data_IF_565927338470
#
_entry.id   IF_565927338470
#
_cell.length_a   1.000
_cell.length_b   1.000
_cell.length_c   1.000
_cell.angle_alpha   90.00
_cell.angle_beta   90.00
_cell.angle_gamma   90.00
#
_symmetry.space_group_name_H-M   'P 1'
#
loop_
_entity.id
_entity.type
_entity.pdbx_description
1 polymer ?
#
# COMPACT_ATOMS: atom_id res chain seq x y z
N UNK A 1 -0.26 5.48 -18.30
CA UNK A 1 -0.27 5.61 -16.58
C UNK A 1 0.82 5.79 -15.71
N UNK A 2 2.24 6.29 -16.32
CA UNK A 2 3.88 6.28 -15.51
C UNK A 2 3.40 7.31 -14.40
N UNK A 3 2.50 8.39 -14.23
CA UNK A 3 2.44 9.13 -13.19
C UNK A 3 2.73 8.79 -11.76
N UNK A 4 1.55 7.89 -11.42
CA UNK A 4 1.82 7.18 -10.22
C UNK A 4 2.59 6.67 -10.26
N UNK A 5 3.41 5.47 -10.98
CA UNK A 5 4.22 4.86 -10.66
C UNK A 5 5.74 6.00 -10.14
N UNK A 6 6.00 6.63 -11.37
CA UNK A 6 6.90 7.74 -10.55
C UNK A 6 6.59 8.69 -9.75
N UNK A 7 5.58 9.33 -8.93
CA UNK A 7 5.24 9.77 -8.26
C UNK A 7 5.59 8.59 -6.78
N UNK A 8 5.37 7.00 -7.28
CA UNK A 8 5.48 6.28 -5.88
C UNK A 8 7.38 6.10 -5.70
N UNK A 9 8.08 6.01 -6.91
CA UNK A 9 9.52 6.15 -6.89
C UNK A 9 10.33 7.37 -6.29
N UNK A 10 9.09 8.71 -6.10
CA UNK A 10 9.75 9.53 -5.83
C UNK A 10 9.17 10.16 -4.57
N UNK A 11 8.17 9.29 -3.55
CA UNK A 11 7.39 9.06 -2.39
C UNK A 11 7.94 10.17 -1.34
N UNK A 12 9.04 10.16 -1.07
CA UNK A 12 9.74 11.74 -0.50
C UNK A 12 9.48 13.19 -0.63
N UNK A 13 9.09 13.25 -2.05
CA UNK A 13 9.10 14.61 -2.34
C UNK A 13 7.67 14.90 -2.17
N UNK A 14 6.67 14.22 -1.82
CA UNK A 14 5.10 14.09 -1.78
C UNK A 14 5.01 14.51 0.02
N UNK A 15 5.29 13.02 0.69
CA UNK A 15 5.25 13.33 2.25
C UNK A 15 6.69 13.15 2.79
N UNK A 16 6.44 14.85 3.16
CA UNK A 16 7.62 14.87 4.28
C UNK A 16 7.19 14.96 5.29
N UNK A 17 8.14 13.65 6.15
CA UNK A 17 8.23 13.80 7.66
C UNK A 17 8.72 12.85 8.02
N UNK A 18 9.63 12.79 9.40
CA UNK A 18 9.93 11.59 10.42
C UNK A 18 10.78 10.44 9.58
N UNK A 19 11.47 9.84 10.84
CA UNK A 19 12.39 8.64 10.42
C UNK A 19 11.37 7.06 10.19
N UNK A 20 10.44 7.06 10.68
CA UNK A 20 9.46 6.01 10.09
C UNK A 20 9.36 6.29 8.02
N UNK A 21 9.87 7.37 7.71
CA UNK A 21 8.99 7.20 6.21
C UNK A 21 10.38 6.44 5.25
N UNK A 22 11.27 6.27 5.80
CA UNK A 22 11.98 5.16 5.11
C UNK A 22 11.47 3.80 4.62
N UNK A 23 10.53 3.54 5.71
CA UNK A 23 10.33 2.04 5.57
C UNK A 23 9.24 2.60 4.26
N UNK A 24 8.37 3.66 4.57
CA UNK A 24 7.31 4.12 3.54
C UNK A 24 7.99 4.53 1.89
N UNK A 25 9.36 4.73 2.12
CA UNK A 25 9.46 5.10 0.48
C UNK A 25 9.97 4.26 0.19
N UNK A 26 10.39 2.98 0.60
CA UNK A 26 10.80 1.46 0.67
C UNK A 26 9.50 1.22 0.01
N UNK A 27 8.20 0.76 0.56
CA UNK A 27 7.30 0.44 0.09
C UNK A 27 6.83 1.07 -1.20
N UNK A 28 7.07 2.52 -1.50
CA UNK A 28 6.62 2.93 -2.56
C UNK A 28 7.28 2.86 -3.45
N UNK A 29 8.48 2.68 -3.50
CA UNK A 29 9.83 1.87 -4.74
C UNK A 29 8.86 0.34 -5.02
N UNK A 30 8.76 -0.41 -4.16
CA UNK A 30 8.66 -1.51 -4.17
C UNK A 30 7.36 -2.32 -4.97
N UNK A 31 5.93 -0.92 -4.70
CA UNK A 31 4.45 -0.88 -5.17
C UNK A 31 4.71 -0.58 -6.66
N UNK A 32 5.52 0.55 -6.83
CA UNK A 32 5.93 0.82 -8.50
C UNK A 32 6.16 0.12 -9.47
N UNK A 33 6.80 -0.74 -8.70
CA UNK A 33 8.22 -1.87 -9.51
C UNK A 33 7.26 -3.23 -9.83
N UNK A 34 6.22 -3.62 -8.85
CA UNK A 34 5.50 -5.28 -8.87
C UNK A 34 3.94 -5.01 -8.66
N UNK A 35 3.55 -3.84 -8.55
CA UNK A 35 2.13 -4.40 -8.02
C UNK A 35 1.17 -3.22 -8.51
N UNK A 36 1.70 -1.62 -8.73
CA UNK A 36 0.72 -1.10 -9.90
C UNK A 36 0.55 -1.50 -11.62
N UNK A 37 -0.63 -1.76 -11.78
CA UNK A 37 -1.39 -1.85 -12.78
C UNK A 37 -1.86 -0.50 -13.66
N UNK A 38 -1.62 0.00 -15.09
CA UNK A 38 -2.08 1.48 -15.24
C UNK A 38 -3.70 1.21 -15.24
N UNK A 39 -4.07 0.47 -14.65
CA UNK A 39 -5.82 0.62 -15.07
C UNK A 39 -6.38 0.23 -12.97
N UNK A 40 -5.91 0.77 -12.87
CA UNK A 40 -6.40 0.87 -11.00
C UNK A 40 -7.53 1.61 -11.21
N UNK A 41 -8.42 0.90 -10.68
CA UNK A 41 -9.45 2.23 -9.45
C UNK A 41 -9.28 1.75 -8.07
N UNK A 42 -9.80 2.63 -7.18
CA UNK A 42 -9.40 2.73 -6.34
C UNK A 42 -9.18 1.45 -4.89
N UNK A 43 -10.27 0.81 -5.57
CA UNK A 43 -10.38 -1.13 -4.95
C UNK A 43 -9.29 -2.07 -5.31
N UNK A 44 -8.76 -1.79 -6.50
CA UNK A 44 -7.50 -2.33 -7.14
C UNK A 44 -6.84 -1.91 -6.55
N UNK A 45 -6.05 -0.50 -6.38
CA UNK A 45 -4.93 0.17 -5.06
C UNK A 45 -4.77 -0.49 -4.25
N UNK A 46 -5.89 -0.39 -3.03
CA UNK A 46 -6.19 -0.88 -2.32
C UNK A 46 -5.48 -2.42 -2.20
N UNK A 47 -6.00 -2.89 -3.03
CA UNK A 47 -5.94 -4.75 -3.40
C UNK A 47 -4.41 -5.32 -3.54
N UNK A 48 -3.61 -4.03 -4.37
CA UNK A 48 -2.30 -3.93 -4.82
C UNK A 48 -1.68 -3.92 -3.48
N UNK A 49 -2.02 -2.61 -2.91
CA UNK A 49 -1.23 -2.72 -1.67
C UNK A 49 -1.11 -3.67 -0.43
N UNK A 50 -2.23 -4.29 -0.44
CA UNK A 50 -2.57 -5.14 0.29
C UNK A 50 -1.84 -6.82 0.17
N UNK A 51 -1.85 -7.16 -1.18
CA UNK A 51 -1.08 -8.48 -1.82
C UNK A 51 0.61 -7.81 -1.29
N UNK A 52 0.93 -6.89 -1.82
CA UNK A 52 2.29 -6.29 -1.46
C UNK A 52 2.72 -6.77 -0.10
N UNK A 53 1.77 -6.28 0.81
CA UNK A 53 2.49 -5.51 2.27
C UNK A 53 1.97 -7.29 2.54
N UNK A 54 1.54 -8.57 2.03
CA UNK A 54 1.14 -9.78 2.47
C UNK A 54 2.77 -10.44 1.89
N UNK A 55 2.82 -10.68 0.37
CA UNK A 55 3.82 -10.60 -0.25
C UNK A 55 5.18 -10.76 0.49
N UNK A 56 5.44 -8.97 0.78
CA UNK A 56 6.75 -8.83 1.60
C UNK A 56 6.36 -9.54 3.17
N UNK A 57 5.40 -10.03 3.71
CA UNK A 57 5.46 -10.42 5.16
C UNK A 57 5.61 -12.22 4.81
N UNK A 58 5.57 -12.95 3.96
CA UNK A 58 5.77 -14.21 3.45
C UNK A 58 7.39 -14.35 3.02
N UNK A 59 7.48 -13.15 2.30
CA UNK A 59 9.28 -12.99 1.20
C UNK A 59 9.03 -13.68 0.14
N UNK A 60 7.74 -14.01 -0.53
CA UNK A 60 7.71 -14.53 -1.93
C UNK A 60 6.50 -13.50 -3.01
N UNK A 61 7.14 -13.33 -3.48
CA UNK A 61 5.90 -12.97 -4.57
C UNK A 61 4.92 -13.62 -5.13
N UNK A 62 3.75 -13.21 -4.84
CA UNK A 62 2.55 -14.71 -5.02
C UNK A 62 2.38 -14.78 -6.92
N UNK A 63 3.34 -13.52 -7.51
CA UNK A 63 2.56 -13.93 -8.99
C UNK A 63 3.51 -14.90 -9.41
N UNK A 64 4.96 -14.36 -9.43
CA UNK A 64 5.68 -15.11 -9.95
C UNK A 64 6.49 -16.50 -9.04
N UNK A 65 5.86 -16.76 -7.72
CA UNK A 65 6.63 -17.66 -6.95
C UNK A 65 7.36 -17.37 -6.63
N UNK A 66 8.62 -16.32 -6.53
CA UNK A 66 10.13 -16.12 -6.65
C UNK A 66 10.41 -15.13 -4.99
N UNK A 67 11.43 -15.28 -4.49
CA UNK A 67 11.86 -14.89 -3.32
C UNK A 67 11.75 -13.10 -3.63
N UNK A 68 11.48 -12.62 -2.59
CA UNK A 68 11.69 -11.21 -2.89
C UNK A 68 12.76 -10.77 -2.30
N UNK A 69 13.83 -9.46 -3.64
CA UNK A 69 14.80 -9.02 -2.87
C UNK A 69 14.74 -7.48 -2.27
N UNK A 70 14.12 -7.69 -1.52
CA UNK A 70 13.49 -6.21 -0.61
C UNK A 70 14.12 -6.54 0.80
N UNK A 71 14.40 -5.34 1.32
CA UNK A 71 14.95 -5.25 2.55
C UNK A 71 13.66 -5.16 3.35
N UNK A 72 12.76 -5.10 3.19
CA UNK A 72 11.03 -4.66 3.86
C UNK A 72 10.53 -6.59 3.85
N UNK A 73 11.45 -7.44 3.55
CA UNK A 73 11.05 -8.89 3.86
C UNK A 73 11.73 -9.21 5.03
N UNK A 74 10.42 -9.49 6.14
CA UNK A 74 11.28 -10.30 7.33
C UNK A 74 11.15 -9.38 8.73
N UNK A 75 10.19 -8.45 8.53
CA UNK A 75 10.13 -7.28 9.40
C UNK A 75 8.86 -7.96 10.38
N UNK A 76 9.30 -7.77 11.46
CA UNK A 76 7.98 -8.16 12.42
C UNK A 76 6.79 -7.67 11.30
N UNK A 77 5.35 -8.51 12.20
CA UNK A 77 4.50 -8.28 11.50
C UNK A 77 3.59 -6.93 11.99
N UNK A 78 4.10 -6.23 12.97
CA UNK A 78 3.50 -5.04 13.05
C UNK A 78 3.81 -3.90 12.24
N UNK A 79 4.92 -4.03 11.83
CA UNK A 79 5.45 -3.45 11.09
C UNK A 79 4.80 -2.69 9.70
N UNK A 80 3.96 -4.41 9.04
CA UNK A 80 3.17 -4.41 8.19
C UNK A 80 1.94 -3.56 8.44
N UNK A 81 1.22 -3.97 9.11
CA UNK A 81 0.58 -3.11 10.35
C UNK A 81 0.45 -2.00 9.89
N UNK A 82 1.91 -1.04 10.38
CA UNK A 82 2.06 0.55 10.34
C UNK A 82 1.94 0.82 8.68
N UNK A 83 2.36 0.06 7.77
CA UNK A 83 2.54 0.30 6.35
C UNK A 83 1.19 0.44 5.98
N UNK A 84 0.49 -0.36 6.45
CA UNK A 84 -1.03 -0.75 5.81
C UNK A 84 -1.81 0.75 6.31
N UNK A 85 -1.63 1.15 7.57
CA UNK A 85 -1.63 2.47 7.86
C UNK A 85 -2.04 3.45 7.21
N UNK A 86 -0.39 3.51 6.25
CA UNK A 86 0.05 4.66 5.64
C UNK A 86 -1.07 4.61 4.23
N UNK A 87 -1.54 3.77 3.84
CA UNK A 87 -2.17 3.28 2.64
C UNK A 87 -3.09 4.82 1.94
N UNK A 88 -3.77 4.92 2.62
CA UNK A 88 -4.46 6.68 2.45
C UNK A 88 -3.45 7.78 2.00
N UNK A 89 -2.50 7.75 2.88
CA UNK A 89 -1.46 9.06 2.92
C UNK A 89 -0.37 8.69 1.53
N UNK A 90 -0.52 7.86 1.18
CA UNK A 90 0.08 7.25 -0.20
C UNK A 90 -0.82 7.80 -1.68
N UNK A 91 -1.91 7.13 -1.26
CA UNK A 91 -2.99 7.68 -2.20
C UNK A 91 -3.03 9.37 -2.58
N UNK A 92 -3.30 9.88 -1.11
CA UNK A 92 -3.64 11.57 -1.28
C UNK A 92 -2.21 11.65 -1.83
N UNK A 93 -0.73 11.22 -1.83
CA UNK A 93 -0.09 12.08 -2.28
C UNK A 93 0.18 11.81 -4.31
N UNK A 94 -0.48 10.89 -4.41
CA UNK A 94 0.23 10.33 -6.10
C UNK A 94 -1.22 10.21 -6.68
N UNK A 95 -2.48 10.40 -6.00
CA UNK A 95 -3.43 10.36 -7.57
C UNK A 95 -4.23 11.64 -6.90
N UNK A 96 -5.31 12.26 -8.05
CA UNK A 96 -6.10 13.30 -7.62
C UNK A 96 -7.26 13.09 -6.15
N UNK A 97 -7.39 14.08 -5.65
CA UNK A 97 -8.29 14.12 -4.58
C UNK A 97 -9.41 12.99 -4.69
N UNK A 98 -9.89 13.22 -5.70
CA UNK A 98 -11.30 12.42 -5.90
C UNK A 98 -11.36 10.88 -5.86
N UNK A 99 -9.86 10.20 -6.11
CA UNK A 99 -9.19 9.01 -6.33
C UNK A 99 -9.20 8.73 -4.62
N UNK A 100 -7.88 9.48 -4.04
CA UNK A 100 -7.84 9.48 -2.61
C UNK A 100 -8.58 9.09 -1.45
N UNK A 101 -9.84 10.19 -2.19
CA UNK A 101 -11.41 9.88 -0.57
C UNK A 101 -11.71 9.06 -1.58
N UNK A 102 -11.79 8.29 -2.30
CA UNK A 102 -12.61 7.17 -2.69
C UNK A 102 -11.89 5.90 -2.25
N UNK A 103 -10.55 6.25 -2.02
CA UNK A 103 -9.52 4.76 -1.42
C UNK A 103 -10.11 5.16 -0.04
N UNK A 104 -9.88 6.12 0.70
CA UNK A 104 -10.46 6.04 2.57
C UNK A 104 -11.91 5.38 2.62
N UNK A 105 -12.83 6.09 1.17
CA UNK A 105 -13.87 5.44 1.71
C UNK A 105 -13.55 3.82 1.70
N UNK A 106 -13.35 3.62 0.84
CA UNK A 106 -13.59 1.81 0.56
C UNK A 106 -12.60 1.34 1.86
N UNK A 107 -11.80 1.88 2.23
CA UNK A 107 -11.25 1.47 3.64
C UNK A 107 -12.13 1.85 4.95
N UNK A 108 -12.47 2.82 4.91
CA UNK A 108 -13.49 2.84 6.01
C UNK A 108 -14.73 2.18 6.20
N UNK A 109 -15.28 1.61 5.27
CA UNK A 109 -16.40 0.95 4.77
C UNK A 109 -15.81 -0.82 5.07
N UNK A 110 -14.72 -1.22 4.60
CA UNK A 110 -14.22 -2.25 4.96
C UNK A 110 -14.16 -3.07 6.09
N UNK A 111 -13.90 -1.84 6.97
CA UNK A 111 -13.66 -1.83 8.60
C UNK A 111 -14.69 -1.80 9.10
N UNK A 112 -15.61 -1.20 8.59
CA UNK A 112 -16.86 -0.84 9.53
C UNK A 112 -17.81 -2.31 9.36
N UNK A 113 -17.42 -3.01 8.15
CA UNK A 113 -18.19 -3.98 7.67
C UNK A 113 -17.69 -5.40 8.93
N UNK A 114 -16.00 -5.17 8.66
CA UNK A 114 -15.54 -6.41 9.61
C UNK A 114 -15.86 -6.26 11.27
N UNK A 115 -15.97 -5.28 11.25
CA UNK A 115 -16.51 -4.80 12.73
C UNK A 115 -17.99 -5.16 13.22
N UNK A 116 -18.96 -4.84 12.31
CA UNK A 116 -19.86 -5.40 12.49
C UNK A 116 -19.99 -7.11 12.73
N UNK A 117 -19.93 -7.26 11.58
CA UNK A 117 -19.48 -9.14 11.38
C UNK A 117 -19.21 -9.76 12.88
N UNK A 118 -17.84 -8.80 13.98
CA UNK A 118 -17.89 -9.57 14.80
C UNK A 118 -18.20 -9.39 16.12
N UNK A 119 -19.40 -8.16 16.05
CA UNK A 119 -20.60 -8.02 16.79
C UNK A 119 -21.45 -8.66 16.63
N UNK A 120 -22.15 -9.19 15.81
CA UNK A 120 -22.90 -9.79 15.04
C UNK A 120 -22.85 -11.59 15.62
N UNK A 121 -21.13 -11.91 16.31
CA UNK A 121 -21.74 -13.54 16.59
C UNK A 121 -21.22 -13.63 18.12
#
# INVERSE_FOLDING_TARGET
>A
MDEPKKKLMRLEEFIHDDASSSLLYDFGHFLANYHLNSRLDPMGFVMSCEIALHDLQVGVNGFTQKPIESRLVGYPPMIYTLLRMEIPRIADAIFPTEFAASVKTFIEETRAEMQAKRTSK
#
